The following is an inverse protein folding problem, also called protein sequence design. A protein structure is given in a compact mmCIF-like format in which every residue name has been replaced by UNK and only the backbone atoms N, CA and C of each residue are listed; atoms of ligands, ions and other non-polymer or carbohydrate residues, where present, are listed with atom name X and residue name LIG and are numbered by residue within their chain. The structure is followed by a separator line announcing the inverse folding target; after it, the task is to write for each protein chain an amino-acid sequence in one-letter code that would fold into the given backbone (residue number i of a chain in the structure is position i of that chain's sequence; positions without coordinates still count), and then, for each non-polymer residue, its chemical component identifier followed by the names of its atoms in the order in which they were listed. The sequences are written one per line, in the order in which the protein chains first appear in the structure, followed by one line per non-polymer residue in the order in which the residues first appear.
data_IF_233441234767
#
_entry.id   IF_233441234767
#
_cell.length_a   1.000
_cell.length_b   1.000
_cell.length_c   1.000
_cell.angle_alpha   90.00
_cell.angle_beta   90.00
_cell.angle_gamma   90.00
#
_symmetry.space_group_name_H-M   'P 1'
#
loop_
_entity.id
_entity.type
_entity.pdbx_description
1 polymer ?
#
# COMPACT_ATOMS: atom_id res chain seq x y z
N UNK A 1 17.65 -4.35 -11.08
CA UNK A 1 16.70 -5.31 -10.28
C UNK A 1 15.60 -4.22 -10.46
N UNK A 2 14.37 -4.60 -10.45
CA UNK A 2 13.09 -3.95 -10.84
C UNK A 2 12.39 -3.84 -9.19
N UNK A 3 12.07 -3.04 -9.20
CA UNK A 3 11.07 -2.67 -8.20
C UNK A 3 9.29 -2.31 -8.17
N UNK A 4 8.88 -3.38 -7.81
CA UNK A 4 7.30 -2.62 -7.67
C UNK A 4 6.56 -2.41 -6.83
N UNK A 5 5.83 -1.49 -6.61
CA UNK A 5 5.08 -0.83 -5.23
C UNK A 5 3.61 -1.36 -5.52
N UNK A 6 3.00 -1.75 -4.75
CA UNK A 6 1.38 -2.48 -5.07
C UNK A 6 0.74 -2.17 -3.95
N UNK A 7 -0.45 -0.98 -4.34
CA UNK A 7 -1.79 -0.20 -3.30
C UNK A 7 -2.89 -0.95 -3.74
N UNK A 8 -3.30 -1.78 -2.75
CA UNK A 8 -4.61 -2.35 -2.46
C UNK A 8 -5.41 -1.44 -1.43
N UNK A 9 -6.64 -1.33 -1.69
CA UNK A 9 -7.62 -0.76 -0.90
C UNK A 9 -8.84 -1.99 -1.06
N UNK A 10 -9.56 -2.41 0.48
CA UNK A 10 -10.22 -3.50 0.10
C UNK A 10 -11.57 -2.84 1.28
N UNK A 11 -12.59 -3.23 0.82
CA UNK A 11 -13.60 -2.60 1.26
C UNK A 11 -14.86 -4.18 1.69
N UNK A 12 -15.42 -4.82 2.56
CA UNK A 12 -16.05 -5.91 2.58
C UNK A 12 -15.75 -6.93 1.72
N UNK A 13 -14.30 -6.94 1.82
CA UNK A 13 -13.60 -8.32 0.91
C UNK A 13 -13.54 -7.82 -0.24
N UNK A 14 -14.42 -6.64 -1.17
CA UNK A 14 -13.67 -6.47 -2.42
C UNK A 14 -12.67 -5.30 -2.49
N UNK A 15 -11.97 -5.36 -3.19
CA UNK A 15 -11.39 -4.55 -3.85
C UNK A 15 -12.22 -3.18 -4.38
N UNK A 16 -11.39 -2.08 -4.17
CA UNK A 16 -11.98 -0.88 -4.57
C UNK A 16 -11.41 -0.13 -5.04
N UNK A 17 -10.23 0.18 -4.91
CA UNK A 17 -9.10 0.61 -5.56
C UNK A 17 -7.70 -0.54 -5.25
N UNK A 18 -6.76 0.00 -6.76
CA UNK A 18 -5.37 -0.44 -6.91
C UNK A 18 -4.58 0.35 -7.60
N UNK A 19 -3.50 0.27 -7.59
CA UNK A 19 -2.38 0.94 -7.81
C UNK A 19 -1.16 0.76 -8.32
N UNK A 20 -0.27 0.28 -9.29
CA UNK A 20 0.95 -0.36 -9.56
C UNK A 20 2.07 1.10 -9.64
N UNK A 21 2.89 0.81 -9.61
CA UNK A 21 4.49 1.73 -9.92
C UNK A 21 5.54 0.97 -9.83
N UNK A 22 6.03 1.10 -10.91
CA UNK A 22 7.77 -0.10 -11.15
C UNK A 22 8.54 1.19 -11.30
N UNK A 23 9.75 0.54 -10.81
CA UNK A 23 10.82 1.60 -11.15
C UNK A 23 11.81 0.82 -10.84
N UNK A 24 13.19 1.24 -11.43
CA UNK A 24 14.69 0.33 -11.42
C UNK A 24 15.26 0.60 -10.05
N UNK A 25 15.07 2.34 -9.57
CA UNK A 25 15.48 2.90 -8.49
C UNK A 25 14.88 2.46 -6.96
N UNK A 26 15.82 1.74 -6.34
CA UNK A 26 15.08 1.67 -4.91
C UNK A 26 14.92 2.98 -4.48
N UNK A 27 15.63 4.00 -3.98
CA UNK A 27 14.98 5.05 -3.41
C UNK A 27 13.47 5.43 -4.15
N UNK A 28 13.73 5.52 -5.69
CA UNK A 28 12.28 6.34 -5.96
C UNK A 28 11.27 5.00 -5.96
N UNK A 29 11.51 3.74 -5.53
CA UNK A 29 10.43 2.79 -4.78
C UNK A 29 10.44 3.18 -3.53
N UNK A 30 11.42 3.50 -2.59
CA UNK A 30 10.60 3.09 -1.24
C UNK A 30 10.01 4.93 -1.08
N UNK A 31 10.35 6.15 -1.77
CA UNK A 31 9.63 7.38 -2.25
C UNK A 31 8.32 6.87 -2.45
N UNK A 32 7.41 6.20 -3.63
CA UNK A 32 6.33 5.80 -3.81
C UNK A 32 5.87 5.25 -2.15
N UNK A 33 6.67 3.85 -2.28
CA UNK A 33 6.43 3.44 -0.34
C UNK A 33 5.71 4.23 0.58
N UNK A 34 6.47 5.00 1.03
CA UNK A 34 5.94 5.93 1.98
C UNK A 34 5.25 7.07 1.81
N UNK A 35 5.01 7.30 0.12
CA UNK A 35 3.96 8.33 -0.12
C UNK A 35 2.45 7.90 0.13
N UNK A 36 2.51 6.60 -0.30
CA UNK A 36 0.92 5.58 -0.86
C UNK A 36 1.21 5.52 0.51
N UNK A 37 1.84 5.38 1.30
CA UNK A 37 1.46 5.03 2.97
C UNK A 37 1.01 5.99 3.68
N UNK A 38 1.76 7.20 3.21
CA UNK A 38 0.85 8.34 3.91
C UNK A 38 -0.64 8.74 3.31
N UNK A 39 -0.22 8.38 2.60
CA UNK A 39 -2.01 9.08 2.08
C UNK A 39 -3.16 7.92 2.24
N UNK A 40 -2.56 7.08 2.50
CA UNK A 40 -3.62 5.73 2.78
C UNK A 40 -3.71 5.70 3.85
N UNK A 41 -2.86 6.43 5.26
CA UNK A 41 -3.29 7.14 6.49
C UNK A 41 -3.96 8.20 6.72
N UNK A 42 -3.89 9.17 5.68
CA UNK A 42 -4.80 10.03 5.89
C UNK A 42 -6.19 10.37 4.62
N UNK A 43 -6.61 9.28 4.33
CA UNK A 43 -7.67 8.58 3.38
C UNK A 43 -8.65 8.18 4.85
N UNK A 44 -10.03 9.11 5.21
CA UNK A 44 -11.00 8.42 5.99
C UNK A 44 -12.15 7.50 5.82
N UNK A 45 -11.65 6.52 4.68
CA UNK A 45 -12.48 5.25 4.18
C UNK A 45 -11.88 4.63 4.48
N UNK A 46 -13.05 3.31 4.87
CA UNK A 46 -12.96 2.74 5.55
C UNK A 46 -12.29 1.59 5.12
N UNK A 47 -12.30 0.61 5.64
CA UNK A 47 -11.88 -0.70 5.27
C UNK A 47 -9.94 -0.95 5.45
N UNK A 48 -9.76 -2.31 4.85
CA UNK A 48 -8.21 -2.39 4.90
C UNK A 48 -7.42 -1.90 3.80
N UNK A 49 -6.36 -1.29 3.66
CA UNK A 49 -5.33 -0.14 2.86
C UNK A 49 -4.41 -1.21 3.34
N UNK A 50 -3.28 -2.00 2.14
CA UNK A 50 -2.54 -2.59 2.00
C UNK A 50 -1.25 -1.67 0.65
N UNK A 51 0.07 -1.35 1.71
CA UNK A 51 1.16 -0.99 0.10
C UNK A 51 2.23 -2.03 0.36
N UNK A 52 2.49 -2.75 -0.57
CA UNK A 52 3.81 -3.44 -0.41
C UNK A 52 4.72 -3.35 -1.53
N UNK A 53 5.89 -3.39 -1.34
CA UNK A 53 7.16 -2.98 -2.12
C UNK A 53 7.67 -4.33 -2.19
N UNK A 54 7.84 -4.73 -3.81
CA UNK A 54 8.31 -6.04 -4.00
C UNK A 54 9.89 -5.37 -4.36
N UNK A 55 10.70 -6.07 -4.77
CA UNK A 55 12.31 -6.45 -5.41
C UNK A 55 12.50 -7.84 -6.23
N UNK A 56 12.09 -7.85 -7.68
CA UNK A 56 12.09 -8.33 -8.59
C UNK A 56 11.03 -10.10 -8.19
N UNK A 57 9.86 -9.20 -7.57
CA UNK A 57 8.80 -10.14 -7.26
C UNK A 57 8.76 -11.15 -5.89
N UNK A 58 9.62 -10.62 -5.09
CA UNK A 58 9.94 -10.99 -3.84
C UNK A 58 9.59 -9.66 -3.10
N UNK A 59 8.52 -9.66 -1.77
CA UNK A 59 8.10 -9.09 -0.61
C UNK A 59 9.69 -8.27 -0.25
N UNK A 60 9.46 -7.32 -0.20
CA UNK A 60 10.28 -6.64 0.67
C UNK A 60 10.13 -5.82 2.20
N UNK A 61 8.57 -5.41 1.78
CA UNK A 61 8.56 -4.54 2.90
C UNK A 61 6.64 -4.17 2.67
N UNK A 62 6.08 -4.31 3.76
CA UNK A 62 4.49 -4.14 3.85
C UNK A 62 4.23 -3.17 4.86
N UNK A 63 3.19 -2.13 4.56
CA UNK A 63 2.24 -1.52 5.68
C UNK A 63 0.97 -1.94 5.38
N UNK A 64 -0.04 -2.43 6.28
CA UNK A 64 -1.06 -2.28 6.83
C UNK A 64 -2.01 -1.38 7.54
N UNK A 65 -2.84 -0.83 7.05
CA UNK A 65 -3.86 0.30 7.62
C UNK A 65 -5.22 -0.37 7.50
N UNK A 66 -5.51 -0.39 8.68
CA UNK A 66 -7.04 -0.70 8.65
C UNK A 66 -7.83 -0.35 9.72
N UNK A 67 -8.93 0.48 8.75
CA UNK A 67 -9.79 1.43 9.65
C UNK A 67 -11.13 1.03 10.34
N UNK A 68 -11.80 1.57 11.16
CA UNK A 68 -12.90 1.06 10.97
C UNK A 68 -13.13 0.14 12.13
N UNK A 69 -12.00 -0.99 12.61
CA UNK A 69 -11.95 -1.22 13.29
C UNK A 69 -11.98 -0.61 14.52
N UNK A 70 -10.51 -0.05 14.56
CA UNK A 70 -10.36 1.11 15.61
C UNK A 70 -11.31 1.51 16.36
N UNK A 71 -12.06 1.96 15.69
CA UNK A 71 -13.35 3.34 15.99
C UNK A 71 -14.01 2.85 16.94
N UNK A 72 -14.29 1.30 17.04
CA UNK A 72 -15.38 0.52 18.22
C UNK A 72 -14.63 0.04 19.15
N UNK A 73 -13.68 0.34 19.62
CA UNK A 73 -12.84 0.01 21.02
C UNK A 73 -13.36 2.00 21.65
#
# INVERSE_FOLDING_TARGET
MKYTVIVVQSMEGNEIHSDVKTTKSLDIAEAFFDNFAMLMKMDPLLGIKRVSLYADGNEIERTVIQYGNQIRN
#
